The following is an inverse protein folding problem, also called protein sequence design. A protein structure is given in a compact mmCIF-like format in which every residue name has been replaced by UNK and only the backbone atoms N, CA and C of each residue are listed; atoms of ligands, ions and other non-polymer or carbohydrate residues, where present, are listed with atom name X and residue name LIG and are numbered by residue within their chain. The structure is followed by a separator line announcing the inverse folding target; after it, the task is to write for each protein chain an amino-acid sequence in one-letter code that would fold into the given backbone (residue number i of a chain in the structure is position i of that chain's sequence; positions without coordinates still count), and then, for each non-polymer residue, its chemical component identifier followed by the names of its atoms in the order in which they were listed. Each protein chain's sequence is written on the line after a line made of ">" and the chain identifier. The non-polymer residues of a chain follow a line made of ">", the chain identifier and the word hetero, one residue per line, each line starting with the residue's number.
data_IF_368107291010
#
_entry.id   IF_368107291010
#
_cell.length_a   1.000
_cell.length_b   1.000
_cell.length_c   1.000
_cell.angle_alpha   90.00
_cell.angle_beta   90.00
_cell.angle_gamma   90.00
#
_symmetry.space_group_name_H-M   'P 1'
#
loop_
_entity.id
_entity.type
_entity.pdbx_description
1 polymer ?
#
# COMPACT_ATOMS: atom_id res chain seq x y z
N UNK A 1 1.85 -12.63 -5.88
CA UNK A 1 2.11 -11.85 -4.45
C UNK A 1 1.84 -10.50 -5.30
N UNK A 2 0.27 -9.81 -4.30
CA UNK A 2 -0.12 -8.23 -4.77
C UNK A 2 0.52 -7.09 -3.26
N UNK A 3 1.17 -6.11 -3.42
CA UNK A 3 1.34 -5.33 -2.08
C UNK A 3 0.74 -3.61 -2.60
N UNK A 4 -0.09 -3.69 -1.88
CA UNK A 4 -1.16 -2.20 -1.86
C UNK A 4 -0.07 -1.19 -1.34
N UNK A 5 -0.70 0.00 -2.14
CA UNK A 5 -0.01 1.24 -1.82
C UNK A 5 -0.89 2.39 -1.28
N UNK A 6 -0.54 3.35 -0.47
CA UNK A 6 -1.70 3.91 -0.20
C UNK A 6 -1.03 5.91 0.64
N UNK A 7 -1.11 6.67 -0.45
CA UNK A 7 -0.60 7.93 -0.77
C UNK A 7 -1.58 9.04 -0.91
N UNK A 8 -0.72 9.69 -0.37
CA UNK A 8 -1.72 11.47 -0.44
C UNK A 8 -1.24 11.63 -2.20
N UNK A 9 -2.38 12.67 -2.63
CA UNK A 9 -2.41 13.29 -3.87
C UNK A 9 -0.42 13.74 -4.35
N UNK A 10 -0.09 14.48 -2.89
CA UNK A 10 1.48 15.06 -2.70
C UNK A 10 2.51 14.14 -2.43
N UNK A 11 2.60 13.14 -2.33
CA UNK A 11 3.60 11.76 -1.63
C UNK A 11 3.75 11.46 -2.86
N UNK A 12 4.24 11.88 -3.72
CA UNK A 12 4.61 11.48 -5.54
C UNK A 12 5.86 11.23 -5.28
N UNK A 13 6.65 11.29 -4.56
CA UNK A 13 8.23 10.78 -4.23
C UNK A 13 8.12 9.36 -3.43
N UNK A 14 7.46 9.00 -2.41
CA UNK A 14 6.83 8.05 -1.90
C UNK A 14 6.21 6.73 -2.67
N UNK A 15 5.51 7.08 -3.21
CA UNK A 15 4.65 6.66 -4.68
C UNK A 15 5.78 5.65 -5.70
N UNK A 16 6.40 6.68 -6.14
CA UNK A 16 7.82 6.56 -7.39
C UNK A 16 8.74 5.40 -6.70
N UNK A 17 9.06 5.76 -5.00
CA UNK A 17 9.94 4.86 -4.58
C UNK A 17 9.29 3.50 -4.31
N UNK A 18 7.93 3.30 -3.74
CA UNK A 18 7.53 1.95 -3.47
C UNK A 18 7.42 1.19 -4.95
N UNK A 19 7.19 1.99 -6.02
CA UNK A 19 7.15 1.24 -7.56
C UNK A 19 8.28 1.00 -7.93
N UNK A 20 9.74 1.63 -7.53
CA UNK A 20 10.86 1.11 -8.23
C UNK A 20 11.14 -0.05 -7.19
N UNK A 21 11.08 0.18 -5.57
CA UNK A 21 11.23 -0.95 -4.94
C UNK A 21 10.32 -2.20 -5.52
N UNK A 22 9.23 -2.28 -6.07
CA UNK A 22 8.97 -3.28 -6.16
C UNK A 22 9.17 -4.22 -7.56
N UNK A 23 9.77 -3.03 -8.67
CA UNK A 23 10.43 -3.81 -9.76
C UNK A 23 11.74 -4.13 -9.55
N UNK A 24 12.71 -3.34 -8.39
CA UNK A 24 14.28 -3.97 -7.88
C UNK A 24 13.84 -5.36 -7.81
N UNK A 25 13.38 -5.66 -6.72
CA UNK A 25 12.30 -7.24 -6.07
C UNK A 25 12.04 -7.54 -7.09
N UNK A 26 11.11 -7.05 -8.02
CA UNK A 26 11.01 -8.24 -9.35
C UNK A 26 11.95 -8.76 -10.50
N UNK A 27 13.14 -7.96 -10.31
CA UNK A 27 14.27 -7.75 -10.96
C UNK A 27 15.63 -8.99 -10.53
N UNK A 28 15.00 -8.82 -9.16
CA UNK A 28 16.30 -9.77 -7.95
C UNK A 28 15.41 -11.63 -8.41
N UNK A 29 15.77 -12.32 -9.06
CA UNK A 29 15.57 -13.74 -9.20
C UNK A 29 15.75 -14.83 -7.95
N UNK A 30 16.94 -14.18 -7.02
CA UNK A 30 16.97 -14.78 -5.82
C UNK A 30 15.93 -14.56 -4.90
N UNK A 31 15.14 -13.42 -4.30
CA UNK A 31 14.15 -13.22 -3.53
C UNK A 31 12.68 -13.99 -4.41
N UNK A 32 12.45 -13.61 -5.37
CA UNK A 32 11.20 -13.99 -6.04
C UNK A 32 11.31 -15.01 -7.67
N UNK A 33 12.07 -16.08 -7.11
CA UNK A 33 12.41 -17.00 -8.45
C UNK A 33 11.84 -17.29 -9.12
N UNK A 34 10.54 -17.70 -8.70
CA UNK A 34 9.05 -18.20 -9.24
C UNK A 34 8.28 -17.47 -9.35
N UNK A 35 8.03 -16.03 -9.53
CA UNK A 35 7.18 -15.31 -9.08
C UNK A 35 7.19 -13.84 -9.28
N UNK A 36 6.74 -12.75 -9.52
CA UNK A 36 6.10 -11.39 -9.71
C UNK A 36 5.74 -11.01 -8.72
N UNK A 37 6.06 -9.33 -7.85
CA UNK A 37 4.94 -8.98 -7.04
C UNK A 37 4.63 -8.04 -7.74
N UNK A 38 3.25 -7.39 -7.53
CA UNK A 38 2.35 -6.83 -8.15
C UNK A 38 2.04 -5.34 -7.05
N UNK A 39 2.34 -4.63 -7.85
CA UNK A 39 1.95 -3.51 -6.88
C UNK A 39 0.58 -2.48 -7.45
N UNK A 40 -0.25 -2.72 -6.31
CA UNK A 40 -1.49 -1.72 -6.22
C UNK A 40 -1.57 -0.73 -5.13
N UNK A 41 -2.19 0.57 -5.85
CA UNK A 41 -1.60 1.89 -5.73
C UNK A 41 -2.71 2.56 -6.08
N UNK A 42 -3.34 2.83 -4.55
CA UNK A 42 -4.51 3.48 -4.21
C UNK A 42 -4.28 5.55 -3.53
N UNK A 43 -4.79 6.37 -4.19
CA UNK A 43 -4.84 7.55 -3.78
C UNK A 43 -5.35 7.88 -3.03
N UNK A 44 -4.96 8.74 -1.79
CA UNK A 44 -6.23 9.19 -0.97
C UNK A 44 -6.15 10.66 -0.34
N UNK A 45 -7.56 11.09 -0.34
CA UNK A 45 -7.25 12.65 0.06
C UNK A 45 -7.03 12.56 1.59
N UNK A 46 -6.18 13.78 1.85
CA UNK A 46 -6.13 13.93 3.07
C UNK A 46 -7.05 14.31 4.24
N UNK A 47 -8.16 14.68 3.92
CA UNK A 47 -9.49 15.38 4.32
C UNK A 47 -10.79 14.25 4.63
N UNK A 48 -10.55 12.90 3.81
CA UNK A 48 -11.76 12.10 3.79
C UNK A 48 -11.21 10.40 4.60
N UNK A 49 -11.05 10.58 5.48
CA UNK A 49 -10.60 9.29 6.82
C UNK A 49 -11.29 8.43 6.26
N UNK A 50 -12.75 8.71 6.05
CA UNK A 50 -14.08 7.36 5.32
C UNK A 50 -13.66 6.71 4.21
N UNK A 51 -13.14 7.82 3.82
CA UNK A 51 -13.11 7.44 2.09
C UNK A 51 -11.21 6.42 2.05
N UNK A 52 -10.63 6.89 3.18
CA UNK A 52 -9.18 6.06 3.15
C UNK A 52 -9.81 4.88 3.58
N UNK A 53 -10.53 4.63 4.63
CA UNK A 53 -11.09 3.24 4.84
C UNK A 53 -11.70 2.64 3.81
N UNK A 54 -12.58 2.67 2.56
CA UNK A 54 -13.12 2.28 1.66
C UNK A 54 -11.99 1.97 0.97
N UNK A 55 -10.64 2.64 0.52
CA UNK A 55 -9.93 2.35 -0.24
C UNK A 55 -9.09 1.04 0.43
N UNK A 56 -8.86 1.08 1.90
CA UNK A 56 -8.32 -0.15 2.53
C UNK A 56 -8.48 -1.45 2.11
N UNK A 57 -10.37 -1.66 2.55
CA UNK A 57 -10.96 -2.56 2.56
C UNK A 57 -11.11 -2.87 0.83
N UNK A 58 -10.59 -1.80 -0.30
CA UNK A 58 -10.79 -2.45 -1.61
C UNK A 58 -9.29 -3.51 -1.61
N UNK A 59 -8.22 -2.94 -1.11
CA UNK A 59 -7.21 -3.34 -1.15
C UNK A 59 -7.18 -4.65 -0.14
N UNK A 60 -7.96 -4.69 0.62
CA UNK A 60 -7.59 -6.01 1.48
C UNK A 60 -8.46 -7.00 0.59
N UNK A 61 -9.74 -6.53 0.23
CA UNK A 61 -10.46 -7.54 -0.64
C UNK A 61 -9.90 -8.24 -1.66
N UNK A 62 -8.32 -7.15 -2.72
CA UNK A 62 -8.33 -7.80 -3.63
C UNK A 62 -6.91 -9.10 -3.22
N UNK A 63 -6.90 -9.11 -1.97
CA UNK A 63 -5.68 -9.94 -1.59
C UNK A 63 -4.41 -9.09 -1.28
N UNK A 64 -3.84 -8.43 -1.08
CA UNK A 64 -2.70 -7.73 -1.16
C UNK A 64 -2.00 -8.41 0.32
N UNK A 65 -0.78 -8.76 0.48
CA UNK A 65 -0.26 -9.06 1.19
C UNK A 65 0.29 -7.94 1.96
N UNK A 66 0.23 -7.25 1.60
CA UNK A 66 0.91 -5.63 2.26
C UNK A 66 0.26 -4.46 2.15
N UNK A 67 -0.02 -3.80 2.96
CA UNK A 67 -0.64 -2.18 2.52
C UNK A 67 0.85 -0.73 3.45
N UNK A 68 1.37 -0.25 2.51
CA UNK A 68 2.24 0.45 2.69
C UNK A 68 1.76 2.23 2.29
N UNK A 69 1.79 2.40 3.34
CA UNK A 69 1.26 3.92 3.61
C UNK A 69 0.24 4.30 4.41
N UNK A 70 -0.36 5.78 4.55
CA UNK A 70 0.31 6.58 4.34
C UNK A 70 1.30 7.74 5.57
N UNK A 71 1.80 8.24 5.30
CA UNK A 71 2.80 8.88 5.94
C UNK A 71 2.52 10.07 7.03
N UNK A 72 1.05 10.36 6.85
CA UNK A 72 0.58 11.11 7.99
C UNK A 72 0.48 10.21 9.23
N UNK A 73 0.94 10.62 10.42
CA UNK A 73 1.08 9.89 11.96
C UNK A 73 -0.27 9.45 12.21
N UNK A 74 -0.73 10.33 12.02
CA UNK A 74 -2.68 10.55 12.20
C UNK A 74 -3.55 9.23 11.34
N UNK A 75 -3.02 9.33 10.02
CA UNK A 75 -3.93 8.63 9.16
C UNK A 75 -3.37 6.82 8.84
N UNK A 76 -1.70 7.07 9.63
CA UNK A 76 -1.05 5.40 9.91
C UNK A 76 -1.94 4.82 11.02
N UNK A 77 -2.04 5.61 12.16
CA UNK A 77 -2.60 5.10 13.65
C UNK A 77 -4.03 4.78 12.64
N UNK A 78 -5.05 5.30 11.91
CA UNK A 78 -6.12 4.56 11.86
C UNK A 78 -6.32 3.54 11.06
N UNK A 79 -5.15 3.58 9.72
CA UNK A 79 -5.08 1.96 9.13
C UNK A 79 -4.69 1.17 9.79
N UNK A 80 -3.84 1.02 10.91
CA UNK A 80 -2.99 0.46 11.76
C UNK A 80 -4.10 -0.47 12.21
N UNK A 81 -4.94 0.83 13.55
CA UNK A 81 -6.38 0.20 13.87
C UNK A 81 -7.19 -0.68 13.29
N UNK A 82 -7.22 -0.55 11.76
CA UNK A 82 -8.37 -1.49 11.03
C UNK A 82 -7.80 -2.78 10.66
N UNK A 83 -6.03 -2.47 10.64
CA UNK A 83 -5.63 -3.76 10.19
C UNK A 83 -5.46 -4.73 11.66
N UNK A 84 -5.36 -4.29 12.67
CA UNK A 84 -5.59 -4.88 14.23
C UNK A 84 -7.00 -5.56 14.49
N UNK A 85 -7.65 -4.81 13.61
CA UNK A 85 -9.79 -5.08 14.17
C UNK A 85 -9.66 -6.82 13.30
N UNK A 86 -8.74 -7.19 12.60
CA UNK A 86 -8.93 -7.92 11.31
C UNK A 86 -7.83 -9.36 11.92
N UNK A 87 -7.34 -9.17 12.71
CA UNK A 87 -6.59 -10.29 13.69
C UNK A 87 -7.48 -11.22 14.29
#
# INVERSE_FOLDING_TARGET
>A
MCSGGLFHPDDDHQEIAFRYAVEKINLDRTILPRSKLLAQIEKISPQDSFLASKRVCHLLRIGVAAIFGPQSPHTASHVQSICDTME
#
